data_IF_676434833062
#
_entry.id   IF_676434833062
#
_cell.length_a   1.000
_cell.length_b   1.000
_cell.length_c   1.000
_cell.angle_alpha   90.00
_cell.angle_beta   90.00
_cell.angle_gamma   90.00
#
_symmetry.space_group_name_H-M   'P 1'
#
loop_
_entity.id
_entity.type
_entity.pdbx_description
1 polymer ?
#
# COMPACT_ATOMS: atom_id res chain seq x y z
N UNK A 1 -27.45 -18.84 23.97
CA UNK A 1 -27.22 -18.75 22.77
C UNK A 1 -25.46 -19.57 22.47
N UNK A 2 -25.23 -20.88 22.20
CA UNK A 2 -24.01 -20.73 22.14
C UNK A 2 -23.18 -20.26 20.57
N UNK A 3 -22.39 -19.51 20.76
CA UNK A 3 -21.49 -19.02 19.76
C UNK A 3 -21.23 -20.51 18.68
N UNK A 4 -21.56 -21.16 17.51
CA UNK A 4 -21.10 -21.72 16.71
C UNK A 4 -19.59 -21.33 16.35
N UNK A 5 -18.34 -22.00 16.34
CA UNK A 5 -17.33 -22.45 16.07
C UNK A 5 -17.31 -21.59 14.70
N UNK A 6 -16.08 -20.86 14.24
CA UNK A 6 -16.12 -20.43 12.57
C UNK A 6 -16.08 -21.32 11.83
N UNK A 7 -16.76 -21.41 10.56
CA UNK A 7 -16.85 -22.52 9.99
C UNK A 7 -15.13 -22.32 9.51
N UNK A 8 -14.39 -23.63 9.06
CA UNK A 8 -12.90 -24.01 8.47
C UNK A 8 -12.93 -22.24 7.40
N UNK A 9 -11.92 -21.61 7.60
CA UNK A 9 -11.15 -20.18 6.75
C UNK A 9 -11.57 -21.01 5.96
N UNK A 10 -11.12 -22.34 5.35
CA UNK A 10 -10.79 -22.78 4.04
C UNK A 10 -11.60 -23.07 3.44
N UNK A 11 -12.26 -22.82 2.12
CA UNK A 11 -13.03 -23.64 1.33
C UNK A 11 -13.08 -25.03 1.63
N UNK A 12 -14.52 -26.07 0.86
CA UNK A 12 -14.61 -26.59 0.85
C UNK A 12 -13.59 -28.55 0.62
N UNK A 13 -13.04 -29.11 0.92
CA UNK A 13 -11.89 -29.64 0.72
C UNK A 13 -11.97 -30.61 -0.77
N UNK A 14 -13.01 -31.14 -0.70
CA UNK A 14 -13.70 -31.77 -1.99
C UNK A 14 -14.08 -30.92 -3.24
N UNK A 15 -14.12 -29.62 -3.26
CA UNK A 15 -13.75 -28.75 -4.42
C UNK A 15 -12.86 -28.64 -5.24
N UNK A 16 -11.58 -29.04 -4.67
CA UNK A 16 -10.43 -29.05 -4.76
C UNK A 16 -9.32 -30.07 -4.77
N UNK A 17 -8.73 -30.62 -5.78
CA UNK A 17 -7.85 -32.03 -5.51
C UNK A 17 -6.58 -31.80 -4.91
N UNK A 18 -6.09 -30.55 -5.74
CA UNK A 18 -5.09 -29.73 -4.71
C UNK A 18 -5.04 -28.88 -3.39
N UNK A 19 -6.38 -29.24 -3.10
CA UNK A 19 -6.68 -28.40 -1.85
C UNK A 19 -5.74 -28.33 -0.70
N UNK A 20 -5.45 -29.40 0.01
CA UNK A 20 -4.64 -30.10 0.62
C UNK A 20 -3.02 -29.29 0.89
N UNK A 21 -2.56 -29.46 -0.23
CA UNK A 21 -1.08 -28.86 -0.59
C UNK A 21 -1.41 -26.99 -0.74
N UNK A 22 -2.16 -26.61 -1.02
CA UNK A 22 -3.00 -25.13 -1.07
C UNK A 22 -2.52 -24.50 0.29
N UNK A 23 -3.49 -25.51 1.33
CA UNK A 23 -3.50 -25.12 2.85
C UNK A 23 -2.13 -25.05 3.19
N UNK A 24 -1.41 -26.16 2.91
CA UNK A 24 -0.23 -26.09 3.70
C UNK A 24 0.92 -24.91 3.34
N UNK A 25 1.37 -24.79 2.42
CA UNK A 25 1.94 -23.71 1.69
C UNK A 25 1.26 -21.87 2.11
N UNK A 26 -0.46 -22.02 2.20
CA UNK A 26 -0.72 -20.81 3.07
C UNK A 26 -0.16 -20.70 4.09
N UNK A 27 -0.51 -21.63 5.25
CA UNK A 27 0.07 -22.05 6.49
C UNK A 27 1.87 -21.60 6.75
N UNK A 28 2.27 -21.95 5.87
CA UNK A 28 3.88 -21.64 5.92
C UNK A 28 3.73 -20.16 5.46
N UNK A 29 2.86 -19.60 4.72
CA UNK A 29 3.15 -17.90 4.15
C UNK A 29 2.56 -17.09 5.72
N UNK A 30 1.57 -18.41 6.21
CA UNK A 30 0.53 -17.08 7.36
C UNK A 30 1.74 -17.58 8.93
N UNK A 31 2.88 -18.24 8.90
CA UNK A 31 3.85 -18.67 9.89
C UNK A 31 4.38 -17.63 9.61
N UNK A 32 5.42 -16.71 8.34
CA UNK A 32 5.96 -15.61 8.45
C UNK A 32 5.13 -14.37 8.26
N UNK A 33 3.77 -14.50 8.09
CA UNK A 33 3.01 -13.06 7.74
C UNK A 33 1.87 -13.40 8.66
N UNK A 34 1.50 -13.26 9.82
CA UNK A 34 0.64 -14.16 10.72
C UNK A 34 -0.61 -12.64 10.59
N UNK A 35 -0.50 -11.52 9.83
CA UNK A 35 -1.20 -10.27 9.95
C UNK A 35 -2.10 -10.38 8.41
N UNK A 36 -1.79 -11.59 7.46
CA UNK A 36 -2.67 -11.43 6.65
C UNK A 36 -3.75 -12.72 7.01
N UNK A 37 -3.75 -13.17 8.05
CA UNK A 37 -4.55 -14.50 8.58
C UNK A 37 -6.44 -13.77 8.61
N UNK A 38 -6.03 -12.58 9.12
CA UNK A 38 -7.74 -12.10 9.60
C UNK A 38 -8.34 -11.76 8.16
N UNK A 39 -7.17 -10.25 7.08
CA UNK A 39 -7.99 -10.62 5.91
C UNK A 39 -8.28 -11.59 4.97
N UNK A 40 -7.45 -13.30 4.92
CA UNK A 40 -7.64 -14.02 3.93
C UNK A 40 -9.10 -14.72 4.36
N UNK A 41 -9.42 -14.63 5.52
CA UNK A 41 -10.66 -14.87 6.24
C UNK A 41 -12.07 -14.21 5.74
N UNK A 42 -11.95 -12.90 5.84
CA UNK A 42 -12.60 -12.02 5.33
C UNK A 42 -12.54 -11.78 3.98
N UNK A 43 -11.33 -11.88 3.25
CA UNK A 43 -12.03 -12.34 1.79
C UNK A 43 -12.47 -13.43 1.18
N UNK A 44 -12.40 -14.68 1.69
CA UNK A 44 -12.83 -15.53 1.31
C UNK A 44 -14.48 -15.42 1.51
N UNK A 45 -15.18 -14.66 3.12
CA UNK A 45 -16.08 -14.71 3.44
C UNK A 45 -16.69 -13.70 2.01
N UNK A 46 -16.42 -12.54 1.66
CA UNK A 46 -16.89 -11.92 0.55
C UNK A 46 -16.67 -12.21 -0.67
N UNK A 47 -15.95 -13.14 -0.90
CA UNK A 47 -16.11 -13.64 -2.48
C UNK A 47 -17.30 -14.82 -1.66
N UNK A 48 -17.37 -15.43 -1.59
CA UNK A 48 -18.54 -16.44 -0.96
C UNK A 48 -19.42 -15.56 -0.77
N UNK A 49 -20.22 -14.80 0.05
CA UNK A 49 -21.28 -13.97 -0.31
C UNK A 49 -21.39 -13.49 -1.75
N UNK A 50 -20.66 -12.64 -2.16
CA UNK A 50 -20.76 -12.41 -3.83
C UNK A 50 -21.07 -13.40 -4.77
N UNK A 51 -20.71 -14.85 -4.58
CA UNK A 51 -20.80 -15.64 -5.53
C UNK A 51 -22.37 -16.16 -5.24
N UNK A 52 -22.56 -16.42 -3.80
CA UNK A 52 -24.16 -16.82 -3.48
C UNK A 52 -25.25 -15.99 -4.01
N UNK A 53 -24.69 -14.29 -3.98
CA UNK A 53 -25.85 -13.26 -4.16
C UNK A 53 -25.79 -13.82 -5.76
N UNK A 54 -25.17 -14.22 -6.54
CA UNK A 54 -24.85 -14.10 -7.93
C UNK A 54 -26.07 -15.03 -8.07
N UNK A 55 -26.22 -16.30 -7.61
CA UNK A 55 -26.95 -17.54 -7.52
C UNK A 55 -26.26 -19.10 -8.08
N UNK A 56 -24.69 -18.72 -7.88
CA UNK A 56 -24.09 -19.44 -8.75
C UNK A 56 -24.06 -21.00 -7.41
N UNK A 57 -23.72 -22.24 -7.83
CA UNK A 57 -24.20 -23.59 -7.36
C UNK A 57 -23.08 -23.94 -6.27
N UNK A 58 -23.03 -24.18 -4.97
CA UNK A 58 -22.31 -24.32 -4.27
C UNK A 58 -21.41 -24.87 -4.24
N UNK A 59 -20.95 -25.76 -5.29
CA UNK A 59 -19.66 -26.80 -5.76
C UNK A 59 -18.84 -25.47 -6.44
N UNK A 60 -19.42 -24.93 -7.53
CA UNK A 60 -18.65 -23.46 -8.23
C UNK A 60 -18.25 -23.19 -7.08
N UNK A 61 -18.77 -22.39 -6.14
CA UNK A 61 -18.29 -21.39 -5.24
C UNK A 61 -16.97 -21.72 -4.80
N UNK A 62 -17.54 -23.19 -4.03
CA UNK A 62 -16.12 -23.50 -3.17
C UNK A 62 -14.86 -23.51 -4.65
N UNK A 63 -15.31 -24.41 -5.89
CA UNK A 63 -14.04 -24.24 -6.68
C UNK A 63 -13.45 -23.17 -7.18
N UNK A 64 -14.37 -22.00 -7.38
CA UNK A 64 -13.98 -20.60 -7.33
C UNK A 64 -13.09 -19.94 -6.04
N UNK A 65 -13.32 -19.81 -4.90
CA UNK A 65 -12.86 -20.11 -3.82
C UNK A 65 -11.17 -20.54 -4.28
N UNK A 66 -11.18 -21.63 -4.21
CA UNK A 66 -9.65 -22.53 -4.13
C UNK A 66 -8.93 -21.90 -5.71
N UNK A 67 -9.66 -21.35 -6.63
CA UNK A 67 -8.83 -20.43 -7.61
C UNK A 67 -8.27 -19.64 -7.29
N UNK A 68 -9.13 -18.60 -6.33
CA UNK A 68 -8.75 -17.25 -5.75
C UNK A 68 -7.39 -17.51 -4.96
N UNK A 69 -8.11 -18.48 -3.69
CA UNK A 69 -6.94 -18.71 -2.82
C UNK A 69 -5.01 -18.73 -3.85
N UNK A 70 -5.56 -20.13 -4.59
CA UNK A 70 -4.19 -20.28 -5.58
C UNK A 70 -3.81 -18.94 -6.18
N UNK A 71 -4.46 -18.27 -7.06
CA UNK A 71 -4.04 -16.97 -7.69
C UNK A 71 -3.17 -16.21 -6.46
N UNK A 72 -4.08 -15.91 -5.15
CA UNK A 72 -3.38 -14.50 -4.74
C UNK A 72 -2.06 -15.66 -3.90
N UNK A 73 -2.00 -16.60 -3.62
CA UNK A 73 -1.11 -17.50 -2.69
C UNK A 73 0.29 -17.35 -4.12
N UNK A 74 -0.04 -17.37 -5.35
CA UNK A 74 1.07 -17.14 -6.32
C UNK A 74 1.79 -15.82 -6.01
N UNK A 75 0.73 -14.59 -6.34
CA UNK A 75 0.89 -13.72 -5.95
C UNK A 75 1.70 -13.10 -4.97
N UNK A 76 1.70 -13.95 -3.49
CA UNK A 76 2.38 -13.08 -2.31
C UNK A 76 4.03 -13.94 -2.36
N UNK A 77 3.92 -15.32 -2.98
CA UNK A 77 4.91 -15.90 -3.17
C UNK A 77 5.61 -15.27 -4.06
N UNK A 78 5.66 -15.00 -5.29
CA UNK A 78 6.26 -13.64 -6.10
C UNK A 78 6.75 -12.49 -5.38
N UNK A 79 6.36 -12.55 -4.19
CA UNK A 79 6.99 -10.82 -3.49
C UNK A 79 8.11 -11.56 -2.49
N UNK A 80 8.91 -10.67 -2.59
CA UNK A 80 10.03 -10.72 -1.37
C UNK A 80 8.96 -11.03 0.32
N UNK A 81 9.72 -11.59 1.02
CA UNK A 81 8.56 -11.17 2.56
C UNK A 81 8.51 -10.40 3.54
N UNK A 82 9.67 -9.60 3.10
CA UNK A 82 9.01 -8.48 4.08
C UNK A 82 8.32 -7.60 2.96
N UNK A 83 8.24 -7.54 2.13
CA UNK A 83 7.03 -6.86 1.30
C UNK A 83 5.43 -7.35 1.61
N UNK A 84 5.67 -8.54 1.64
CA UNK A 84 4.47 -9.68 2.20
C UNK A 84 4.04 -8.70 3.47
N UNK A 85 4.91 -8.63 4.59
CA UNK A 85 4.72 -8.78 5.80
C UNK A 85 4.34 -6.74 5.45
N UNK A 86 4.78 -6.40 5.12
CA UNK A 86 4.48 -5.00 4.94
C UNK A 86 2.58 -4.59 4.45
N UNK A 87 2.39 -5.17 3.24
CA UNK A 87 1.28 -5.49 3.03
C UNK A 87 0.13 -5.80 4.11
N UNK A 88 0.58 -6.71 4.80
CA UNK A 88 -0.04 -7.64 5.77
C UNK A 88 -0.53 -6.48 7.04
N UNK A 89 0.96 -5.39 6.94
CA UNK A 89 0.26 -4.26 7.98
C UNK A 89 -0.66 -3.11 7.22
N UNK A 90 -0.47 -3.33 6.29
CA UNK A 90 -1.68 -1.91 5.47
C UNK A 90 -2.79 -2.62 5.42
N UNK A 91 -2.63 -3.79 5.77
CA UNK A 91 -4.70 -4.38 5.25
C UNK A 91 -4.94 -4.63 7.00
N UNK A 92 -4.43 -4.87 8.19
CA UNK A 92 -4.93 -4.72 9.44
C UNK A 92 -5.25 -3.34 9.72
N UNK A 93 -4.23 -2.21 9.46
CA UNK A 93 -4.88 -0.77 9.74
C UNK A 93 -6.06 -0.19 9.59
N UNK A 94 -6.50 -0.58 7.87
CA UNK A 94 -8.10 -1.16 8.07
C UNK A 94 -9.59 -1.72 8.67
N UNK A 95 -9.07 -2.97 8.66
CA UNK A 95 -9.67 -3.53 9.93
C UNK A 95 -10.45 -2.63 11.25
N UNK A 96 -9.44 -1.94 11.93
CA UNK A 96 -9.71 -1.18 12.87
C UNK A 96 -9.86 0.58 12.73
N UNK A 97 -10.59 0.85 11.61
CA UNK A 97 -10.98 1.79 11.00
C UNK A 97 -12.23 1.59 10.18
N UNK A 98 -13.29 0.33 10.03
CA UNK A 98 -14.61 0.20 9.31
C UNK A 98 -14.70 -0.07 11.01
N UNK A 99 -14.64 -0.30 12.25
CA UNK A 99 -15.20 -0.44 13.57
C UNK A 99 -15.38 1.01 14.17
N UNK A 100 -16.35 1.73 14.71
CA UNK A 100 -16.26 3.20 15.83
C UNK A 100 -15.16 2.79 16.28
N UNK A 101 -14.21 3.59 16.66
CA UNK A 101 -13.11 3.17 17.57
C UNK A 101 -13.41 3.64 18.94
N UNK A 102 -13.52 2.55 19.60
CA UNK A 102 -13.49 1.91 20.71
C UNK A 102 -12.07 1.84 21.22
N UNK A 103 -12.12 3.16 21.98
CA UNK A 103 -10.66 3.69 22.14
C UNK A 103 -9.18 2.77 23.22
N UNK A 104 -10.39 1.36 23.24
CA UNK A 104 -9.92 0.56 24.51
C UNK A 104 -8.83 -0.71 23.27
N UNK A 105 -8.44 -1.15 22.30
CA UNK A 105 -7.74 -1.77 22.21
C UNK A 105 -7.00 -1.13 20.59
N UNK A 106 -6.06 -0.18 21.52
CA UNK A 106 -4.89 -0.18 20.58
C UNK A 106 -3.81 -1.73 20.55
N UNK A 107 -4.20 -1.74 19.21
CA UNK A 107 -3.06 -2.57 18.74
C UNK A 107 -1.33 -2.26 19.07
N UNK A 108 -0.60 -3.40 19.55
CA UNK A 108 0.53 -2.77 20.14
C UNK A 108 1.25 -2.20 18.89
N UNK A 109 2.01 -1.47 19.28
CA UNK A 109 2.91 -0.08 18.20
C UNK A 109 3.75 -1.42 17.89
N UNK A 110 4.41 -1.37 16.34
CA UNK A 110 4.99 -2.09 16.27
C UNK A 110 6.55 -1.60 16.78
N UNK A 111 7.43 -2.41 17.26
CA UNK A 111 9.00 -2.14 17.87
C UNK A 111 9.57 -1.19 16.67
N UNK A 112 10.17 -0.46 17.04
CA UNK A 112 10.50 0.47 16.00
C UNK A 112 11.93 -0.49 15.03
N UNK A 113 12.16 -0.38 14.05
CA UNK A 113 12.76 -0.92 13.43
C UNK A 113 14.42 -0.30 13.61
N UNK A 114 15.09 -0.90 13.61
CA UNK A 114 16.69 -0.02 13.69
C UNK A 114 16.92 1.19 12.49
N UNK A 115 17.14 1.78 12.22
CA UNK A 115 17.90 2.39 11.28
C UNK A 115 18.29 1.61 10.31
N UNK A 116 19.97 0.41 9.92
CA UNK A 116 20.16 -0.45 9.80
C UNK A 116 19.22 -0.81 9.11
N UNK A 117 18.55 -1.41 9.74
CA UNK A 117 17.10 -2.16 9.51
C UNK A 117 16.46 -2.03 8.10
N UNK A 118 15.97 -0.72 8.29
CA UNK A 118 14.84 -0.25 7.57
C UNK A 118 15.55 0.08 5.97
N UNK A 119 17.25 0.79 6.63
CA UNK A 119 17.93 0.82 5.18
C UNK A 119 18.09 -0.56 4.24
N UNK A 120 18.35 -1.63 5.13
CA UNK A 120 17.95 -3.41 4.35
C UNK A 120 16.91 -3.82 4.06
N UNK A 121 16.16 -3.14 4.08
CA UNK A 121 14.34 -3.50 4.26
C UNK A 121 14.11 -2.72 2.63
N UNK A 122 14.48 -1.72 2.60
CA UNK A 122 14.55 -0.46 1.62
C UNK A 122 15.70 -1.32 0.45
N UNK A 123 16.69 -1.25 0.78
CA UNK A 123 17.43 -2.13 -0.30
C UNK A 123 17.19 -3.55 -1.05
N UNK A 124 16.74 -4.23 -0.42
CA UNK A 124 16.00 -5.65 -0.08
C UNK A 124 14.53 -5.09 -1.48
N UNK A 125 14.18 -4.43 -1.19
CA UNK A 125 12.67 -3.62 -1.95
C UNK A 125 13.33 -3.39 -3.21
N UNK A 126 14.14 -2.48 -3.40
CA UNK A 126 14.83 -1.87 -4.66
C UNK A 126 15.35 -2.88 -4.95
N UNK A 127 15.28 -4.10 -4.97
CA UNK A 127 16.52 -4.50 -5.93
C UNK A 127 15.06 -6.03 -6.66
N UNK A 128 13.92 -5.63 -6.34
CA UNK A 128 12.77 -6.09 -7.21
C UNK A 128 12.37 -4.88 -8.37
N UNK A 129 12.23 -5.15 -9.40
CA UNK A 129 12.40 -4.07 -10.69
C UNK A 129 10.46 -3.32 -10.75
N UNK A 130 9.55 -4.06 -9.70
CA UNK A 130 8.70 -3.35 -9.69
C UNK A 130 8.45 -2.26 -8.47
N UNK A 131 9.32 -2.52 -7.52
CA UNK A 131 9.48 -1.42 -6.46
C UNK A 131 10.53 -0.76 -6.87
N UNK A 132 11.61 -0.60 -7.47
CA UNK A 132 12.51 0.13 -8.07
C UNK A 132 11.69 1.06 -9.24
N UNK A 133 10.84 0.31 -9.94
CA UNK A 133 9.62 1.37 -10.95
C UNK A 133 9.25 2.27 -9.72
N UNK A 134 8.42 1.99 -8.90
CA UNK A 134 7.37 2.38 -8.11
C UNK A 134 8.09 3.45 -7.65
N UNK A 135 9.56 3.51 -7.21
CA UNK A 135 10.43 4.04 -6.12
C UNK A 135 10.48 5.43 -7.38
N UNK A 136 11.23 5.08 -8.58
CA UNK A 136 11.49 6.24 -9.80
C UNK A 136 10.23 6.82 -9.92
N UNK A 137 9.10 6.18 -10.37
CA UNK A 137 7.55 7.12 -9.90
C UNK A 137 7.38 8.17 -8.98
N UNK A 138 7.59 7.19 -7.56
CA UNK A 138 7.19 8.77 -6.65
C UNK A 138 8.18 9.70 -6.96
N UNK A 139 9.48 9.22 -7.51
CA UNK A 139 10.74 10.45 -8.08
C UNK A 139 10.36 11.61 -8.60
N UNK A 140 9.43 11.12 -9.56
CA UNK A 140 9.47 11.86 -11.11
C UNK A 140 8.15 12.40 -10.91
N UNK A 141 7.33 12.17 -9.89
CA UNK A 141 5.96 12.56 -10.22
C UNK A 141 5.27 12.74 -9.33
N UNK A 142 5.19 12.02 -7.95
CA UNK A 142 4.76 12.43 -6.27
C UNK A 142 5.94 13.44 -5.79
N UNK A 143 6.99 13.66 -5.70
CA UNK A 143 8.11 14.31 -4.88
C UNK A 143 8.25 15.65 -5.54
N UNK A 144 7.91 16.07 -6.58
CA UNK A 144 7.91 17.68 -7.17
C UNK A 144 6.53 17.99 -7.15
N UNK A 145 5.48 16.77 -6.53
CA UNK A 145 4.35 18.27 -6.19
C UNK A 145 4.36 18.41 -4.77
N UNK A 146 5.14 17.67 -4.09
CA UNK A 146 5.40 18.43 -2.34
C UNK A 146 5.82 19.60 -2.08
N UNK A 147 5.43 20.51 -0.97
CA UNK A 147 5.78 21.81 -0.60
C UNK A 147 7.17 21.49 -0.21
N UNK A 148 8.04 21.47 -1.05
CA UNK A 148 9.51 21.78 -0.30
C UNK A 148 10.31 23.14 0.21
N UNK A 149 9.46 24.27 -0.50
CA UNK A 149 9.49 25.41 0.41
C UNK A 149 8.56 26.44 0.98
N UNK A 150 8.94 27.73 1.77
CA UNK A 150 7.65 28.29 2.27
C UNK A 150 7.11 27.70 3.22
N UNK A 151 6.29 28.02 3.66
CA UNK A 151 5.60 28.22 5.30
C UNK A 151 5.15 26.66 5.34
N UNK A 152 5.27 25.63 4.54
CA UNK A 152 4.32 24.46 4.74
C UNK A 152 5.95 23.66 4.72
N UNK A 153 7.20 24.04 4.47
CA UNK A 153 8.04 23.43 4.28
C UNK A 153 9.08 22.72 5.59
N UNK A 154 7.99 22.93 6.89
CA UNK A 154 8.67 22.45 8.20
C UNK A 154 8.06 21.14 8.05
N UNK A 155 6.83 20.91 7.29
CA UNK A 155 6.18 19.46 7.87
C UNK A 155 7.08 18.69 6.50
N UNK A 156 7.78 17.42 7.30
CA UNK A 156 8.54 16.24 6.83
C UNK A 156 8.09 15.95 5.88
N UNK A 157 9.29 15.47 4.40
CA UNK A 157 8.46 14.93 3.70
C UNK A 157 8.72 13.41 3.99
N UNK A 158 8.58 12.60 5.00
CA UNK A 158 8.32 11.55 5.43
C UNK A 158 7.29 11.66 6.08
N UNK A 159 6.52 12.49 6.47
CA UNK A 159 5.16 12.90 6.70
C UNK A 159 4.02 12.95 6.08
N UNK A 160 4.35 13.46 4.95
CA UNK A 160 3.98 13.95 3.58
C UNK A 160 3.47 12.19 2.75
N UNK A 161 4.91 11.68 2.55
CA UNK A 161 4.68 10.06 2.34
C UNK A 161 3.42 9.41 3.52
N UNK A 162 3.80 9.53 5.12
CA UNK A 162 3.22 9.06 5.55
C UNK A 162 0.97 8.99 5.39
N UNK A 163 1.12 10.52 4.93
CA UNK A 163 -0.53 10.60 5.21
C UNK A 163 -1.04 10.02 3.89
N UNK A 164 -0.04 9.99 2.64
CA UNK A 164 0.16 9.46 1.00
C UNK A 164 -0.49 7.94 1.32
N UNK A 165 0.52 7.47 2.16
CA UNK A 165 0.23 5.91 2.10
C UNK A 165 -0.95 5.89 3.43
N UNK A 166 -0.95 6.53 4.57
CA UNK A 166 -2.68 6.22 4.59
C UNK A 166 -3.65 6.81 4.37
N UNK A 167 -3.94 7.54 3.36
CA UNK A 167 -4.81 7.68 2.63
C UNK A 167 -5.07 6.67 1.32
N UNK A 168 -4.32 5.67 1.26
CA UNK A 168 -4.76 4.91 -0.47
C UNK A 168 -5.78 3.37 0.54
N UNK A 169 -6.10 2.61 -0.57
CA UNK A 169 -7.00 1.91 -0.39
C UNK A 169 -5.92 1.00 0.26
N UNK A 170 -6.08 -0.29 1.12
CA UNK A 170 -5.49 -1.65 1.08
C UNK A 170 -5.94 -2.14 0.08
N UNK A 171 -5.00 -2.86 -0.42
CA UNK A 171 -5.56 -3.59 -1.87
C UNK A 171 -4.46 -4.90 -1.81
N UNK A 172 -4.57 -5.93 -1.74
CA UNK A 172 -3.57 -7.12 -1.46
C UNK A 172 -2.92 -7.76 -2.70
N UNK A 173 -3.82 -7.51 -3.80
CA UNK A 173 -2.67 -8.15 -5.16
C UNK A 173 -1.50 -6.39 -4.54
N UNK A 174 -0.71 -6.66 -5.43
CA UNK A 174 0.74 -5.79 -6.10
C UNK A 174 -0.12 -5.49 -7.46
N UNK A 175 -0.70 -3.74 -6.74
CA UNK A 175 -0.62 -3.08 -8.30
C UNK A 175 0.04 -1.60 -8.06
N UNK A 176 0.27 -1.19 -9.48
CA UNK A 176 1.10 0.18 -9.43
C UNK A 176 1.15 0.97 -7.69
N UNK A 177 -0.68 0.82 -7.39
CA UNK A 177 -1.09 1.86 -5.87
C UNK A 177 -0.02 1.25 -5.33
N UNK A 178 -0.43 -0.01 -4.97
CA UNK A 178 0.21 -1.03 -4.24
C UNK A 178 1.38 -0.86 -3.74
N UNK A 179 2.51 -0.85 -4.95
CA UNK A 179 3.63 -0.94 -5.19
C UNK A 179 4.13 0.89 -4.77
N UNK A 180 3.67 1.51 -5.11
CA UNK A 180 4.00 3.00 -4.28
C UNK A 180 3.57 2.92 -3.20
N UNK A 181 2.31 2.56 -2.63
CA UNK A 181 2.30 2.36 -1.32
C UNK A 181 3.07 1.83 -0.06
N UNK A 182 3.57 0.87 -0.58
CA UNK A 182 4.88 0.20 -0.10
C UNK A 182 5.96 0.64 -0.09
N UNK A 183 6.30 1.76 -1.28
CA UNK A 183 7.86 2.38 -1.27
C UNK A 183 7.55 3.88 -0.18
N UNK A 184 6.34 4.24 -0.12
CA UNK A 184 6.07 5.30 0.84
C UNK A 184 5.93 4.62 2.47
N UNK A 185 6.07 3.50 2.26
CA UNK A 185 5.87 2.98 3.86
C UNK A 185 7.16 3.20 4.18
N UNK A 186 8.45 2.60 3.67
CA UNK A 186 9.36 2.34 3.41
C UNK A 186 10.16 3.96 3.57
N UNK A 187 9.23 4.74 3.46
CA UNK A 187 9.82 6.25 3.37
C UNK A 187 9.00 6.97 4.33
N UNK A 188 8.99 6.88 4.97
CA UNK A 188 8.29 7.43 6.40
C UNK A 188 7.96 6.55 7.91
N UNK A 189 8.99 5.99 8.39
CA UNK A 189 9.69 5.41 8.97
C UNK A 189 9.24 5.89 10.53
N UNK A 190 9.33 7.36 10.47
CA UNK A 190 8.91 8.01 11.75
C UNK A 190 7.72 8.43 12.08
N UNK A 191 6.49 8.01 11.05
CA UNK A 191 5.66 8.82 11.34
C UNK A 191 4.68 8.07 11.66
N UNK A 192 5.36 6.46 12.33
CA UNK A 192 4.94 5.70 13.56
C UNK A 192 4.84 6.55 15.01
N UNK A 193 5.92 7.06 15.05
CA UNK A 193 6.30 7.71 16.56
C UNK A 193 5.51 9.10 16.95
N UNK A 194 4.63 9.10 16.02
CA UNK A 194 3.61 10.13 16.43
C UNK A 194 2.26 9.57 17.01
N UNK A 195 1.54 10.51 17.96
CA UNK A 195 0.62 9.54 18.77
C UNK A 195 -0.31 9.57 17.69
N UNK A 196 -1.38 8.55 17.89
CA UNK A 196 -2.32 7.93 17.40
C UNK A 196 -3.58 9.11 17.03
N UNK A 197 -3.88 10.21 18.32
CA UNK A 197 -4.61 10.96 17.94
C UNK A 197 -4.08 12.20 16.87
N UNK A 198 -3.03 12.40 17.07
CA UNK A 198 -2.08 13.33 15.93
C UNK A 198 -2.23 12.57 14.32
N UNK A 199 -1.76 11.48 14.52
CA UNK A 199 -1.85 11.38 13.02
C UNK A 199 -3.54 10.77 12.27
N UNK A 200 -4.00 10.69 13.24
CA UNK A 200 -5.54 11.02 12.82
C UNK A 200 -6.33 12.63 12.29
N UNK A 201 -5.54 13.15 13.36
CA UNK A 201 -5.82 14.75 13.00
C UNK A 201 -5.16 15.06 11.85
N UNK A 202 -4.07 14.89 11.80
CA UNK A 202 -3.43 14.83 10.42
C UNK A 202 -4.15 14.25 9.14
N UNK A 203 -4.32 12.91 9.07
CA UNK A 203 -5.44 12.45 8.63
C UNK A 203 -6.63 13.06 8.16
N UNK A 204 -7.12 13.36 8.93
CA UNK A 204 -8.05 14.40 9.00
C UNK A 204 -8.09 15.60 7.96
N UNK A 205 -7.40 16.26 8.47
CA UNK A 205 -7.02 17.56 7.91
C UNK A 205 -6.01 17.32 6.41
N UNK A 206 -5.69 16.48 5.90
CA UNK A 206 -4.84 16.20 4.78
C UNK A 206 -6.28 15.96 4.43
N UNK A 207 -6.97 14.63 4.41
CA UNK A 207 -8.26 15.01 3.07
C UNK A 207 -9.39 15.81 3.28
N UNK A 208 -9.13 16.95 4.27
CA UNK A 208 -10.28 17.92 4.23
C UNK A 208 -10.60 18.63 2.86
N UNK A 209 -11.45 19.14 2.62
CA UNK A 209 -11.40 20.37 1.48
C UNK A 209 -11.54 21.96 2.16
N UNK A 210 -11.54 22.71 1.10
CA UNK A 210 -10.88 24.01 1.56
C UNK A 210 -12.44 24.59 2.58
N UNK A 211 -13.30 24.51 2.26
CA UNK A 211 -15.11 24.67 2.85
C UNK A 211 -15.26 23.55 4.27
N UNK A 212 -14.37 22.70 4.35
CA UNK A 212 -14.20 22.44 5.42
C UNK A 212 -13.25 22.43 6.88
N UNK A 213 -13.07 23.83 6.50
CA UNK A 213 -12.11 24.55 7.89
C UNK A 213 -12.95 25.55 8.08
N UNK A 214 -14.04 25.08 9.13
CA UNK A 214 -14.43 25.54 9.97
C UNK A 214 -14.50 25.38 11.17
N UNK A 215 -14.67 25.97 12.21
CA UNK A 215 -14.79 26.26 13.54
C UNK A 215 -13.39 26.73 14.43
N UNK A 216 -13.22 25.70 15.51
CA UNK A 216 -12.03 26.50 16.27
C UNK A 216 -10.20 25.27 15.69
N UNK A 217 -9.95 26.62 14.75
CA UNK A 217 -8.98 25.98 13.54
C UNK A 217 -7.70 25.85 14.63
N UNK A 218 -7.75 26.60 16.11
CA UNK A 218 -6.64 26.22 17.12
C UNK A 218 -6.84 25.42 17.69
N UNK A 219 -7.98 24.82 17.80
CA UNK A 219 -7.53 23.41 18.42
C UNK A 219 -7.26 21.85 17.35
N UNK A 220 -8.16 22.60 16.11
CA UNK A 220 -7.04 21.68 15.11
C UNK A 220 -5.87 21.43 14.92
N UNK A 221 -5.19 22.71 15.14
CA UNK A 221 -3.79 22.67 15.03
C UNK A 221 -3.01 22.46 16.20
N UNK A 222 -3.75 22.76 17.18
CA UNK A 222 -3.17 21.87 18.81
C UNK A 222 -3.10 20.41 18.54
N UNK A 223 -3.66 19.95 18.16
CA UNK A 223 -4.20 18.02 17.52
C UNK A 223 -3.19 17.70 16.99
N UNK A 224 -2.19 18.49 15.70
CA UNK A 224 -1.63 18.29 15.09
C UNK A 224 -0.14 17.89 15.50
N UNK A 225 0.92 17.08 14.38
CA UNK A 225 1.90 16.48 14.91
C UNK A 225 2.82 17.68 15.16
N UNK A 226 3.44 17.93 16.64
CA UNK A 226 3.83 19.54 17.53
C UNK A 226 5.12 19.99 16.74
N UNK A 227 5.85 19.14 15.78
CA UNK A 227 7.12 19.52 14.79
C UNK A 227 6.71 20.09 13.60
N UNK A 228 5.39 19.96 13.33
CA UNK A 228 4.96 20.57 11.90
C UNK A 228 4.65 21.94 12.29
N UNK A 229 4.00 22.69 13.41
CA UNK A 229 4.35 24.10 13.96
C UNK A 229 3.04 24.90 13.18
N UNK A 230 1.97 24.20 12.68
CA UNK A 230 1.35 24.92 11.44
C UNK A 230 0.18 25.69 12.44
N UNK A 231 0.23 26.56 12.10
CA UNK A 231 -0.91 28.10 12.42
C UNK A 231 -2.21 28.42 11.87
N UNK A 232 -3.11 28.65 12.43
CA UNK A 232 -4.57 28.69 11.66
C UNK A 232 -4.48 29.09 9.97
N UNK A 233 -4.11 29.97 10.02
CA UNK A 233 -3.79 30.97 8.40
C UNK A 233 -2.90 29.75 7.86
N UNK A 234 -2.31 28.93 7.86
CA UNK A 234 -1.74 28.06 6.74
C UNK A 234 -2.53 26.53 6.69
N UNK A 235 -3.41 26.38 6.95
CA UNK A 235 -4.32 25.64 6.89
C UNK A 235 -4.91 25.01 5.53
N UNK A 236 -5.38 26.49 5.00
CA UNK A 236 -5.89 26.14 3.72
C UNK A 236 -4.56 25.93 2.85
N UNK A 237 -3.26 26.64 3.16
CA UNK A 237 -2.43 26.07 1.88
C UNK A 237 -2.29 24.79 2.04
N UNK A 238 -2.00 24.15 3.28
CA UNK A 238 -1.79 22.55 3.45
C UNK A 238 -2.93 22.33 2.77
N UNK A 239 -3.81 22.15 2.88
CA UNK A 239 -5.09 21.25 2.33
C UNK A 239 -4.55 21.91 0.71
N UNK A 240 -4.60 22.59 0.26
CA UNK A 240 -4.31 22.90 -0.99
C UNK A 240 -2.84 22.04 -1.66
N UNK A 241 -1.72 21.61 -0.78
CA UNK A 241 -0.88 21.30 -0.87
C UNK A 241 -1.22 20.05 -0.88
N UNK A 242 -2.44 18.98 0.18
CA UNK A 242 -2.70 18.02 0.44
C UNK A 242 -3.54 17.44 -1.03
N UNK A 243 -4.12 18.61 -1.68
CA UNK A 243 -4.20 18.32 -2.71
C UNK A 243 -3.67 17.50 -4.10
N UNK A 244 -2.62 18.66 -4.39
CA UNK A 244 -1.45 18.36 -5.04
C UNK A 244 -0.75 17.30 -5.02
N UNK A 245 -0.49 17.35 -3.58
CA UNK A 245 0.16 15.47 -3.15
C UNK A 245 -0.52 14.18 -3.82
N UNK A 246 -2.24 14.20 -3.21
CA UNK A 246 -2.58 13.50 -3.95
C UNK A 246 -2.86 13.17 -5.71
N UNK A 247 -3.30 14.27 -6.16
CA UNK A 247 -2.54 14.03 -7.38
C UNK A 247 -1.52 13.70 -8.28
N UNK A 248 -0.17 13.75 -7.13
CA UNK A 248 0.75 13.79 -7.59
C UNK A 248 1.24 11.85 -7.49
N UNK A 249 0.38 11.46 -6.17
CA UNK A 249 0.24 10.08 -6.07
C UNK A 249 -0.57 9.03 -7.55
N UNK A 250 -1.65 9.96 -7.70
CA UNK A 250 -2.38 9.40 -8.80
C UNK A 250 -1.37 9.16 -10.07
N UNK A 251 -0.72 10.37 -10.62
CA UNK A 251 0.18 10.30 -11.50
C UNK A 251 1.56 9.13 -11.54
N UNK A 252 2.05 9.14 -10.20
CA UNK A 252 2.92 8.15 -10.24
C UNK A 252 2.16 6.81 -10.43
N UNK A 253 1.36 6.61 -10.13
CA UNK A 253 0.63 5.27 -9.98
C UNK A 253 0.43 4.86 -11.39
N UNK A 254 -0.48 5.71 -12.08
CA UNK A 254 -0.67 5.88 -13.43
C UNK A 254 0.76 5.62 -14.40
N UNK A 255 1.51 6.69 -13.78
CA UNK A 255 2.61 6.21 -14.94
C UNK A 255 3.78 4.80 -14.29
N UNK A 256 3.26 4.52 -13.47
CA UNK A 256 4.26 3.68 -13.45
C UNK A 256 3.21 2.26 -13.67
N UNK A 257 2.18 2.20 -14.05
CA UNK A 257 0.94 1.01 -15.00
C UNK A 257 1.60 1.36 -16.39
N UNK A 258 2.18 2.47 -16.91
CA UNK A 258 1.82 2.63 -18.28
C UNK A 258 3.60 2.23 -18.42
N UNK A 259 4.62 2.52 -17.86
CA UNK A 259 6.30 1.87 -17.65
C UNK A 259 5.89 0.28 -17.70
N UNK A 260 4.87 -0.15 -16.90
CA UNK A 260 3.98 -1.69 -16.80
C UNK A 260 4.17 -2.13 -18.78
N UNK A 261 3.41 -1.25 -18.53
CA UNK A 261 2.83 -2.15 -20.43
C UNK A 261 3.19 -1.97 -21.48
N UNK A 262 4.75 -1.34 -21.37
CA UNK A 262 5.67 -0.81 -22.15
C UNK A 262 6.51 -1.82 -22.02
N UNK A 263 6.49 -2.50 -20.74
CA UNK A 263 7.59 -3.34 -20.45
C UNK A 263 7.23 -4.57 -21.91
N UNK A 264 8.97 -5.05 -22.92
CA UNK A 264 8.66 -6.46 -22.97
C UNK A 264 8.93 -7.80 -22.34
N UNK A 265 9.26 -7.93 -20.98
CA UNK A 265 9.66 -8.59 -20.40
C UNK A 265 8.93 -8.21 -18.66
N UNK A 266 8.76 -9.44 -17.91
CA UNK A 266 7.90 -8.92 -16.43
C UNK A 266 8.52 -9.97 -15.79
N UNK A 267 10.32 -9.69 -15.64
CA UNK A 267 10.50 -10.16 -13.99
C UNK A 267 10.00 -9.55 -12.81
N UNK A 268 10.12 -10.50 -11.70
CA UNK A 268 9.33 -10.87 -10.35
C UNK A 268 8.06 -10.09 -10.46
N UNK A 269 8.44 -9.30 -9.07
CA UNK A 269 7.04 -8.36 -8.59
C UNK A 269 6.16 -7.28 -9.87
N UNK A 270 7.45 -7.48 -11.23
CA UNK A 270 6.32 -6.73 -12.43
C UNK A 270 6.01 -7.89 -12.62
N UNK A 271 5.82 -9.31 -13.18
CA UNK A 271 4.89 -9.48 -13.54
C UNK A 271 3.44 -9.30 -13.20
N UNK A 272 3.05 -9.30 -11.67
CA UNK A 272 2.02 -9.10 -10.57
C UNK A 272 1.54 -7.56 -11.59
N UNK A 273 2.23 -6.47 -12.08
CA UNK A 273 1.83 -5.12 -11.99
C UNK A 273 1.67 -5.12 -13.33
N UNK A 274 1.72 -6.07 -14.31
CA UNK A 274 1.33 -6.21 -15.69
C UNK A 274 -0.26 -6.63 -16.18
N UNK A 275 -0.72 -7.21 -14.95
CA UNK A 275 -2.31 -7.47 -15.13
C UNK A 275 -3.38 -6.31 -15.04
N UNK A 276 -2.46 -5.18 -14.54
CA UNK A 276 -3.63 -4.60 -14.79
C UNK A 276 -3.43 -3.33 -16.48
N UNK A 277 -4.87 -3.46 -17.21
CA UNK A 277 -4.81 -2.56 -18.11
C UNK A 277 -4.46 -1.50 -18.06
N UNK A 278 -3.40 -0.88 -18.99
CA UNK A 278 -3.10 0.45 -18.94
C UNK A 278 -2.68 0.76 -20.81
N UNK A 279 -2.39 1.79 -20.73
CA UNK A 279 -1.58 2.17 -22.09
C UNK A 279 -0.17 2.18 -22.10
N UNK A 280 0.27 1.63 -22.71
CA UNK A 280 2.07 2.20 -23.12
C UNK A 280 2.15 3.26 -22.54
N UNK A 281 3.74 3.50 -21.98
CA UNK A 281 4.33 5.08 -21.66
C UNK A 281 4.79 5.22 -22.91
N UNK A 282 4.16 7.32 -23.10
CA UNK A 282 4.66 7.74 -24.19
C UNK A 282 6.55 7.65 -24.31
N UNK A 283 7.10 8.03 -25.71
CA UNK A 283 8.43 8.49 -25.61
C UNK A 283 9.16 9.05 -24.72
N UNK A 284 8.11 10.39 -24.13
CA UNK A 284 9.29 11.52 -23.56
C UNK A 284 8.87 10.47 -21.88
N UNK A 285 7.67 10.06 -21.33
CA UNK A 285 7.98 9.68 -20.61
C UNK A 285 9.09 8.34 -19.91
N UNK A 286 9.26 7.39 -21.11
CA UNK A 286 10.32 6.75 -21.50
C UNK A 286 11.62 7.19 -21.26
N UNK A 287 11.99 8.53 -22.27
CA UNK A 287 13.31 9.14 -22.43
C UNK A 287 13.58 9.64 -20.85
N UNK A 288 12.24 10.10 -19.97
CA UNK A 288 12.67 10.73 -18.87
C UNK A 288 13.17 9.53 -17.57
N UNK A 289 12.41 8.73 -17.86
CA UNK A 289 13.14 6.95 -16.97
C UNK A 289 14.59 6.60 -17.72
N UNK A 290 14.74 6.60 -18.98
CA UNK A 290 16.59 6.63 -19.83
C UNK A 290 17.31 8.05 -19.37
N UNK A 291 16.59 9.40 -18.81
CA UNK A 291 17.57 9.93 -18.21
C UNK A 291 17.96 10.16 -16.46
N UNK A 292 17.07 9.25 -15.77
CA UNK A 292 17.31 8.73 -15.01
C UNK A 292 18.23 7.91 -14.34
N UNK A 293 18.53 6.86 -15.42
CA UNK A 293 19.30 6.04 -15.17
C UNK A 293 21.01 5.85 -14.62
N UNK A 294 21.34 7.02 -14.70
CA UNK A 294 22.61 7.56 -13.75
C UNK A 294 22.40 7.56 -12.01
N UNK A 295 21.02 8.46 -12.00
CA UNK A 295 20.28 8.33 -10.39
C UNK A 295 20.22 7.03 -10.21
N UNK A 296 19.82 6.50 -10.61
CA UNK A 296 19.20 5.02 -9.93
C UNK A 296 20.17 4.01 -10.39
N UNK A 297 20.92 4.09 -11.43
CA UNK A 297 22.42 2.88 -11.07
C UNK A 297 22.74 1.85 -10.24
N UNK A 298 22.76 2.54 -8.91
CA UNK A 298 23.28 1.52 -8.21
C UNK A 298 21.90 0.67 -7.29
N UNK A 299 20.59 0.71 -7.89
CA UNK A 299 19.74 0.54 -7.15
C UNK A 299 19.37 -0.91 -8.39
N UNK A 300 19.28 -2.53 -7.90
CA UNK A 300 19.55 -3.51 -8.49
C UNK A 300 18.27 -3.68 -9.48
N UNK A 301 16.97 -3.52 -8.79
CA UNK A 301 15.72 -3.60 -9.09
C UNK A 301 15.90 -3.31 -10.82
N UNK A 302 15.96 -1.23 -11.03
CA UNK A 302 16.28 -0.71 -11.78
C UNK A 302 17.32 -1.05 -13.19
N UNK A 303 18.55 -2.07 -12.22
CA UNK A 303 18.86 -2.28 -13.96
C UNK A 303 18.15 -3.72 -14.82
N UNK A 304 17.00 -4.65 -13.51
CA UNK A 304 16.25 -5.49 -14.24
C UNK A 304 15.16 -4.65 -15.27
N UNK A 305 14.58 -4.16 -14.46
CA UNK A 305 13.59 -3.04 -15.35
C UNK A 305 14.08 -2.36 -16.74
N UNK A 306 15.61 -1.64 -16.64
CA UNK A 306 15.77 -1.41 -18.00
C UNK A 306 16.48 -2.16 -18.79
N UNK A 307 16.54 -3.80 -18.40
CA UNK A 307 16.93 -4.76 -19.63
C UNK A 307 15.14 -5.07 -19.87
N UNK A 308 14.37 -5.11 -19.11
CA UNK A 308 12.83 -5.69 -19.68
C UNK A 308 12.24 -4.61 -20.43
N UNK A 309 12.75 -3.30 -20.77
CA UNK A 309 12.21 -1.68 -21.67
C UNK A 309 12.35 -2.38 -22.93
#
# INVERSE_FOLDING_TARGET
MRRMRPESMWPEPGASPSGAELVHRWEALLDKAPRLRPWVDQMLGRHRLRLQESGAPGFEIEQTLWQELAHWLADFEALPGFAVSAIAVTLEDDGAHEVDPDFSTIAAEPVAASPEQAVGELETLLSDAAFALAFHCVDARLRPRLPASGELARVPESDWFALLRASARPQPALTSQVAITLVLHMLSPEWARNPATCRHAALRLFLARPDDLRGDLQRLCSSLPSHWGLEPGQLAAFVAAAGRARVGLADASALCARIVASARAHPGGLALLADSPAAPASPEELGALFRNVRKYRHIGGFQQLLSAL
#
